data_IF_686148752964
#
_entry.id   IF_686148752964
#
_cell.length_a   1.000
_cell.length_b   1.000
_cell.length_c   1.000
_cell.angle_alpha   90.00
_cell.angle_beta   90.00
_cell.angle_gamma   90.00
#
_symmetry.space_group_name_H-M   'P 1'
#
loop_
_entity.id
_entity.type
_entity.pdbx_description
1 polymer ?
#
# COMPACT_ATOMS: atom_id res chain seq x y z
N UNK A 1 -15.10 7.26 -4.22
CA UNK A 1 -14.39 6.91 -5.81
C UNK A 1 -15.14 7.19 -7.04
N UNK A 2 -15.75 6.34 -7.10
CA UNK A 2 -16.69 6.29 -8.03
C UNK A 2 -17.56 7.28 -8.45
N UNK A 3 -18.21 7.67 -7.96
CA UNK A 3 -19.43 8.90 -8.19
C UNK A 3 -18.85 10.25 -8.73
N UNK A 4 -17.69 10.10 -8.07
CA UNK A 4 -16.83 11.79 -8.01
C UNK A 4 -15.30 11.39 -8.36
N UNK A 5 -14.92 10.83 -9.55
CA UNK A 5 -13.45 10.21 -9.61
C UNK A 5 -12.30 11.55 -9.65
N UNK A 6 -12.82 13.17 -10.18
CA UNK A 6 -11.86 13.78 -9.92
C UNK A 6 -11.41 14.27 -8.43
N UNK A 7 -12.69 14.16 -7.49
CA UNK A 7 -12.31 14.76 -5.79
C UNK A 7 -10.82 14.12 -5.52
N UNK A 8 -10.52 13.23 -5.62
CA UNK A 8 -9.29 12.43 -5.11
C UNK A 8 -7.93 13.05 -5.65
N UNK A 9 -7.81 13.43 -6.61
CA UNK A 9 -6.61 14.14 -7.68
C UNK A 9 -6.86 15.26 -7.43
N UNK A 10 -7.93 16.17 -7.68
CA UNK A 10 -8.37 17.99 -6.93
C UNK A 10 -7.37 17.95 -5.28
N UNK A 11 -8.21 17.11 -4.69
CA UNK A 11 -7.74 17.20 -3.06
C UNK A 11 -6.30 17.19 -3.37
N UNK A 12 -5.72 15.81 -3.53
CA UNK A 12 -3.91 16.21 -4.07
C UNK A 12 -3.12 17.16 -3.99
N UNK A 13 -3.83 17.80 -5.48
CA UNK A 13 -3.10 18.97 -5.92
C UNK A 13 -3.42 20.21 -5.24
N UNK A 14 -4.59 19.90 -4.75
CA UNK A 14 -4.50 21.24 -3.40
C UNK A 14 -3.86 21.23 -2.29
N UNK A 15 -3.60 20.17 -1.76
CA UNK A 15 -2.83 19.80 -0.57
C UNK A 15 -0.99 20.01 -1.18
N UNK A 16 -1.07 19.75 -2.42
CA UNK A 16 0.71 20.05 -2.93
C UNK A 16 0.77 21.46 -2.92
N UNK A 17 -0.04 22.46 -3.29
CA UNK A 17 0.00 23.86 -3.27
C UNK A 17 0.65 24.11 -2.10
N UNK A 18 0.32 23.25 -0.74
CA UNK A 18 0.10 23.87 0.89
C UNK A 18 1.67 23.09 1.27
N UNK A 19 1.67 21.40 1.25
CA UNK A 19 2.66 20.73 1.84
C UNK A 19 2.58 19.39 0.38
N UNK A 20 3.81 19.42 0.09
CA UNK A 20 3.94 17.88 -0.77
C UNK A 20 4.29 16.94 -0.20
N UNK A 21 4.26 17.02 0.89
CA UNK A 21 4.47 15.63 2.31
C UNK A 21 3.68 14.72 2.56
N UNK A 22 1.98 15.75 2.81
CA UNK A 22 0.80 15.53 3.55
C UNK A 22 0.25 14.98 1.68
N UNK A 23 0.56 15.93 0.71
CA UNK A 23 0.11 15.32 -0.80
C UNK A 23 0.93 14.18 -0.99
N UNK A 24 1.84 13.49 -0.67
CA UNK A 24 2.32 11.98 -0.93
C UNK A 24 1.54 10.86 0.41
N UNK A 25 1.60 11.71 1.38
CA UNK A 25 0.96 10.82 2.07
C UNK A 25 -0.25 10.20 1.87
N UNK A 26 -0.94 11.29 1.52
CA UNK A 26 -2.52 10.92 1.10
C UNK A 26 -2.71 10.45 -0.25
N UNK A 27 -1.62 10.58 -1.08
CA UNK A 27 -1.90 9.92 -2.58
C UNK A 27 -1.19 8.19 -1.92
N UNK A 28 -0.34 8.03 -1.33
CA UNK A 28 0.16 6.91 -1.03
C UNK A 28 -0.92 6.05 -0.71
N UNK A 29 -1.64 6.49 0.46
CA UNK A 29 -2.75 5.59 0.67
C UNK A 29 -3.86 5.71 0.40
N UNK A 30 -4.67 6.81 -0.76
CA UNK A 30 -5.88 6.46 -0.91
C UNK A 30 -5.51 6.19 -2.90
N UNK A 31 -4.80 6.39 -3.26
CA UNK A 31 -4.27 5.59 -4.87
C UNK A 31 -3.11 4.92 -5.20
N UNK A 32 -2.82 4.35 -4.30
CA UNK A 32 -1.93 3.23 -4.28
C UNK A 32 -2.19 2.08 -3.57
N UNK A 33 -2.24 1.97 -2.17
CA UNK A 33 -2.81 1.18 -1.23
C UNK A 33 -4.48 0.51 -1.59
N UNK A 34 -5.47 2.20 -1.70
CA UNK A 34 -6.71 1.76 -1.83
C UNK A 34 -6.74 1.24 -3.50
N UNK A 35 -6.31 1.41 -4.37
CA UNK A 35 -5.73 1.01 -5.61
C UNK A 35 -5.51 -0.42 -5.96
N UNK A 36 -4.52 -1.35 -4.96
CA UNK A 36 -4.11 -2.04 -5.13
C UNK A 36 -5.41 -3.37 -3.95
N UNK A 37 -5.78 -2.58 -3.34
CA UNK A 37 -6.93 -3.51 -2.75
C UNK A 37 -7.99 -3.74 -3.28
N UNK A 38 -8.24 -2.76 -4.30
CA UNK A 38 -9.65 -2.46 -5.25
C UNK A 38 -9.22 -3.64 -6.47
N UNK A 39 -8.34 -3.60 -6.75
CA UNK A 39 -7.79 -4.22 -8.53
C UNK A 39 -7.38 -5.63 -8.21
N UNK A 40 -7.08 -5.87 -7.20
CA UNK A 40 -6.05 -6.83 -7.07
C UNK A 40 -6.73 -8.02 -5.63
N UNK A 41 -8.16 -7.05 -4.89
CA UNK A 41 -8.57 -8.05 -3.81
C UNK A 41 -10.08 -8.76 -4.44
N UNK A 42 -10.54 -9.61 -4.02
CA UNK A 42 -11.74 -10.43 -3.98
C UNK A 42 -12.82 -9.46 -3.33
N UNK A 43 -14.35 -9.84 -3.63
CA UNK A 43 -15.21 -9.49 -2.92
C UNK A 43 -15.03 -8.79 -1.42
N UNK A 44 -14.58 -10.07 -0.46
CA UNK A 44 -14.11 -9.84 1.19
C UNK A 44 -13.89 -8.14 1.35
N UNK A 45 -12.35 -7.95 0.15
CA UNK A 45 -12.08 -6.97 0.67
C UNK A 45 -12.57 -5.63 0.10
N UNK A 46 -13.96 -5.44 -0.18
CA UNK A 46 -14.51 -4.35 -0.88
C UNK A 46 -14.65 -3.90 0.72
N UNK A 47 -15.04 -4.42 1.68
CA UNK A 47 -15.44 -3.40 3.05
C UNK A 47 -14.06 -2.28 3.61
N UNK A 48 -12.67 -2.97 2.81
CA UNK A 48 -11.64 -1.75 3.24
C UNK A 48 -11.90 -0.69 2.53
N UNK A 49 -11.99 -0.90 1.47
CA UNK A 49 -12.40 0.19 0.60
C UNK A 49 -13.37 1.09 1.37
N UNK A 50 -14.40 0.90 1.58
CA UNK A 50 -14.84 1.88 2.65
C UNK A 50 -14.22 2.34 3.56
N UNK A 51 -13.27 1.59 4.65
CA UNK A 51 -12.99 2.21 5.74
C UNK A 51 -11.38 2.98 5.01
N UNK A 52 -10.78 2.83 4.31
CA UNK A 52 -9.70 3.63 3.61
C UNK A 52 -10.23 5.24 3.05
N UNK A 53 -11.53 4.97 2.54
CA UNK A 53 -11.71 6.63 1.88
C UNK A 53 -12.26 7.06 3.29
N UNK A 54 -13.09 6.43 4.10
CA UNK A 54 -13.50 7.14 5.56
C UNK A 54 -12.07 7.27 6.43
N UNK A 55 -10.83 6.92 5.93
CA UNK A 55 -9.70 7.29 6.81
C UNK A 55 -9.67 6.47 8.27
N UNK A 56 -10.40 5.55 7.97
CA UNK A 56 -10.48 4.35 9.63
C UNK A 56 -9.27 3.12 9.19
N UNK A 57 -8.53 3.04 8.17
CA UNK A 57 -7.32 2.29 8.16
C UNK A 57 -6.44 2.98 7.39
N UNK A 58 -5.14 2.87 7.93
CA UNK A 58 -4.71 3.09 6.82
C UNK A 58 -2.92 2.40 5.89
N UNK A 59 -2.76 1.85 4.88
CA UNK A 59 -2.22 1.06 3.95
C UNK A 59 -0.90 1.84 3.94
N UNK A 60 -0.27 1.20 2.89
CA UNK A 60 1.07 1.42 2.42
C UNK A 60 1.24 0.11 1.21
N UNK A 61 2.18 0.56 0.72
CA UNK A 61 2.27 -0.25 -0.47
C UNK A 61 3.49 -0.93 -0.48
N UNK A 62 3.99 -1.76 0.36
CA UNK A 62 5.40 -2.70 0.71
C UNK A 62 5.79 -3.17 -0.34
N UNK A 63 6.50 -3.12 -1.65
CA UNK A 63 6.85 -3.99 -2.96
C UNK A 63 8.73 -3.91 -2.62
N UNK A 64 9.32 -2.67 -2.73
CA UNK A 64 10.44 -2.50 -2.84
C UNK A 64 11.48 -2.95 -1.30
N UNK A 65 12.35 -3.48 -1.79
CA UNK A 65 13.50 -3.98 -1.05
C UNK A 65 14.72 -2.99 -0.97
N UNK A 66 15.53 -3.26 0.63
CA UNK A 66 16.88 -2.43 -0.39
C UNK A 66 17.80 -3.11 -1.14
N UNK A 67 17.35 -4.07 -1.03
CA UNK A 67 18.46 -4.70 -2.85
C UNK A 67 17.82 -4.73 -3.94
N UNK A 68 16.26 -4.36 -3.89
CA UNK A 68 15.79 -4.54 -5.40
C UNK A 68 14.23 -3.46 -5.37
N UNK A 69 14.86 -2.59 -6.13
CA UNK A 69 13.44 -1.44 -6.64
C UNK A 69 13.13 -1.72 -8.29
N UNK A 70 14.20 -1.66 -9.07
CA UNK A 70 13.82 -1.27 -10.24
C UNK A 70 13.80 -2.99 -11.01
N UNK A 71 14.56 -4.01 -10.41
CA UNK A 71 13.69 -5.62 -10.80
C UNK A 71 12.96 -6.25 -10.03
N UNK A 72 11.86 -5.73 -10.08
CA UNK A 72 10.81 -6.54 -9.09
C UNK A 72 10.67 -7.96 -9.12
N UNK A 73 11.41 -8.72 -10.01
CA UNK A 73 10.68 -9.88 -10.29
C UNK A 73 11.81 -10.64 -9.18
N UNK A 74 13.00 -10.07 -8.79
CA UNK A 74 14.53 -10.49 -8.15
C UNK A 74 13.91 -10.05 -6.25
N UNK A 75 12.50 -9.78 -6.32
CA UNK A 75 12.30 -9.83 -4.78
C UNK A 75 12.75 -10.88 -3.89
N UNK A 76 12.99 -10.79 -2.81
CA UNK A 76 13.40 -11.59 -1.25
C UNK A 76 12.42 -12.30 -0.83
N UNK A 77 11.72 -11.15 -0.55
CA UNK A 77 10.70 -11.60 0.44
C UNK A 77 9.63 -12.54 -0.20
N UNK A 78 9.53 -13.60 0.54
CA UNK A 78 8.55 -14.84 0.32
C UNK A 78 7.35 -15.03 0.83
N UNK A 79 6.46 -15.58 0.23
CA UNK A 79 5.37 -16.13 1.06
C UNK A 79 5.05 -17.58 0.37
N UNK A 80 5.11 -18.04 1.68
CA UNK A 80 4.86 -19.87 1.75
C UNK A 80 3.34 -19.82 2.00
N UNK A 81 2.70 -20.91 1.24
CA UNK A 81 1.61 -21.51 1.71
C UNK A 81 1.57 -22.90 2.67
N UNK A 82 1.37 -22.49 4.02
CA UNK A 82 1.20 -24.02 4.64
C UNK A 82 -0.01 -24.21 4.76
N UNK A 83 -0.56 -25.62 4.32
CA UNK A 83 -1.77 -26.09 4.36
C UNK A 83 -2.28 -26.49 5.56
N UNK A 84 -1.31 -26.93 6.93
CA UNK A 84 -1.79 -27.61 7.93
C UNK A 84 -2.49 -26.35 8.75
N UNK A 85 -2.20 -24.83 8.63
CA UNK A 85 -2.28 -23.54 9.30
C UNK A 85 -3.63 -22.72 8.50
N UNK A 86 -3.65 -23.05 6.98
CA UNK A 86 -3.96 -22.38 6.03
C UNK A 86 -3.95 -21.24 5.75
N UNK A 87 -2.31 -20.61 6.26
CA UNK A 87 -2.01 -19.66 6.26
C UNK A 87 -0.85 -19.29 5.55
N UNK A 88 -0.75 -17.97 4.89
CA UNK A 88 0.80 -17.34 3.80
C UNK A 88 1.87 -16.78 5.14
N UNK A 89 2.99 -17.84 5.05
CA UNK A 89 4.61 -17.39 6.28
C UNK A 89 4.78 -16.30 4.90
N UNK A 90 4.54 -15.03 5.60
CA UNK A 90 5.41 -14.18 4.63
C UNK A 90 7.18 -13.96 5.82
N UNK A 91 8.17 -13.73 4.54
CA UNK A 91 9.12 -14.27 5.42
C UNK A 91 10.58 -13.49 4.49
N UNK A 92 11.34 -12.22 5.51
CA UNK A 92 12.34 -11.16 4.71
C UNK A 92 13.52 -12.45 5.24
N UNK A 93 14.32 -12.95 4.38
CA UNK A 93 15.50 -14.48 4.47
C UNK A 93 16.66 -13.49 5.61
N UNK A 94 16.93 -12.01 4.56
CA UNK A 94 18.18 -11.06 5.14
C UNK A 94 17.51 -9.40 5.03
N UNK A 95 18.57 -8.61 5.86
CA UNK A 95 18.29 -7.33 5.75
C UNK A 95 17.83 -6.65 4.76
N UNK A 96 18.83 -7.53 3.19
CA UNK A 96 18.54 -6.75 1.98
C UNK A 96 17.31 -6.97 1.46
N UNK A 97 16.50 -8.14 1.92
CA UNK A 97 15.10 -8.37 1.60
C UNK A 97 14.32 -7.37 2.40
N UNK A 98 14.81 -6.43 3.42
CA UNK A 98 13.78 -5.43 3.98
C UNK A 98 13.04 -4.61 3.20
N UNK A 99 11.83 -4.46 3.88
CA UNK A 99 11.09 -3.50 2.86
C UNK A 99 11.49 -1.95 2.83
N UNK A 100 12.03 -1.41 2.24
CA UNK A 100 12.60 -0.14 1.84
C UNK A 100 11.73 1.31 1.15
N UNK A 101 11.94 2.31 1.32
CA UNK A 101 11.27 3.27 1.32
C UNK A 101 9.78 3.46 1.05
N UNK A 102 9.02 2.28 2.01
CA UNK A 102 7.81 2.06 1.76
C UNK A 102 7.10 3.53 2.64
N UNK A 103 6.59 4.42 1.45
CA UNK A 103 5.83 5.29 2.15
C UNK A 103 4.75 5.11 3.16
N UNK A 104 4.78 5.97 4.14
CA UNK A 104 3.44 5.70 5.31
C UNK A 104 3.39 4.19 6.35
N UNK A 105 4.38 3.30 5.67
CA UNK A 105 5.06 2.17 6.73
C UNK A 105 5.48 1.98 8.08
N UNK A 106 6.60 3.27 8.44
CA UNK A 106 7.14 3.21 9.50
C UNK A 106 6.62 3.63 10.73
N UNK A 107 5.11 4.75 10.17
CA UNK A 107 4.56 5.79 11.31
C UNK A 107 3.65 5.59 11.25
N UNK A 108 2.63 5.36 10.18
CA UNK A 108 1.28 5.41 9.80
C UNK A 108 0.46 4.09 9.74
N UNK A 109 0.62 3.34 9.16
CA UNK A 109 0.08 2.52 8.63
C UNK A 109 -0.07 1.72 9.12
N UNK A 110 -1.34 0.63 9.82
CA UNK A 110 -1.86 -0.11 10.68
C UNK A 110 -2.91 -1.04 9.92
#
# INVERSE_FOLDING_TARGET
>A
MFKSPLKVPALIQCLGMYDSSLAAKYLLHSLVFGSAVYSSGSERHLTYIQKIFRMEIFGCFALTELSHGSNTKAIRTTAHYDPATEEFIIHSPDFEAAKFWVGNMGKTAT
#
